data_IF_735219771002
#
_entry.id   IF_735219771002
#
_cell.length_a   1.000
_cell.length_b   1.000
_cell.length_c   1.000
_cell.angle_alpha   90.00
_cell.angle_beta   90.00
_cell.angle_gamma   90.00
#
_symmetry.space_group_name_H-M   'P 1'
#
loop_
_entity.id
_entity.type
_entity.pdbx_description
1 polymer ?
#
# COMPACT_ATOMS: atom_id res chain seq x y z
N UNK A 1 -23.54 47.87 -12.20
CA UNK A 1 -21.92 48.86 -12.20
C UNK A 1 -20.89 48.25 -13.28
N UNK A 2 -20.85 49.00 -13.92
CA UNK A 2 -19.83 49.33 -15.60
C UNK A 2 -18.96 48.15 -15.87
N UNK A 3 -19.37 47.19 -16.88
CA UNK A 3 -18.07 46.60 -17.31
C UNK A 3 -17.55 47.67 -18.55
N UNK A 4 -16.33 48.09 -19.07
CA UNK A 4 -15.37 48.19 -20.18
C UNK A 4 -14.31 48.18 -20.38
N UNK A 5 -13.53 48.15 -21.83
CA UNK A 5 -13.31 47.03 -22.90
C UNK A 5 -12.29 46.76 -23.21
N UNK A 6 -11.79 45.61 -23.91
CA UNK A 6 -10.26 45.19 -24.64
C UNK A 6 -10.04 46.20 -25.71
N UNK A 7 -9.13 46.33 -25.76
CA UNK A 7 -7.76 46.76 -27.01
C UNK A 7 -7.23 46.02 -27.28
N UNK A 8 -7.37 45.90 -28.51
CA UNK A 8 -6.52 45.14 -29.52
C UNK A 8 -5.77 46.23 -30.31
N UNK A 9 -4.45 45.98 -30.71
CA UNK A 9 -3.86 46.51 -31.81
C UNK A 9 -2.40 44.97 -32.34
N UNK A 10 -2.99 44.55 -33.74
CA UNK A 10 -1.96 43.80 -34.42
C UNK A 10 -0.81 44.91 -34.80
N UNK A 11 0.70 44.58 -35.78
CA UNK A 11 0.75 44.11 -36.70
C UNK A 11 1.97 43.14 -36.01
N UNK A 12 2.83 42.17 -36.63
CA UNK A 12 3.71 41.56 -37.91
C UNK A 12 4.73 42.34 -38.07
N UNK A 13 6.08 40.78 -37.74
CA UNK A 13 6.89 41.04 -39.34
C UNK A 13 7.86 40.10 -38.94
N UNK A 14 8.19 39.03 -39.23
CA UNK A 14 9.70 38.13 -39.85
C UNK A 14 10.44 37.67 -38.92
N UNK A 15 11.31 36.66 -38.61
CA UNK A 15 11.52 35.14 -38.98
C UNK A 15 12.43 34.56 -38.82
N UNK A 16 12.60 33.39 -38.75
CA UNK A 16 13.83 32.34 -39.37
C UNK A 16 13.97 31.44 -38.65
N UNK A 17 13.67 30.37 -38.59
CA UNK A 17 13.66 28.70 -37.84
C UNK A 17 14.94 28.70 -38.29
N UNK A 18 16.15 27.86 -37.11
CA UNK A 18 16.82 26.62 -37.30
C UNK A 18 16.15 25.46 -36.95
N UNK A 19 16.16 24.76 -37.47
CA UNK A 19 16.28 23.02 -37.51
C UNK A 19 17.88 22.62 -37.56
N UNK A 20 18.08 22.00 -36.76
CA UNK A 20 19.89 21.11 -36.47
C UNK A 20 18.95 20.32 -36.88
N UNK A 21 19.54 19.15 -38.30
CA UNK A 21 19.39 17.93 -38.65
C UNK A 21 20.12 16.60 -37.95
N UNK A 22 19.75 15.82 -38.03
CA UNK A 22 20.68 14.23 -37.72
C UNK A 22 21.20 13.54 -39.01
N UNK A 23 22.37 13.69 -38.93
CA UNK A 23 22.91 12.69 -39.93
C UNK A 23 24.48 11.83 -39.59
N UNK A 24 24.15 10.24 -39.35
CA UNK A 24 25.09 9.50 -38.98
C UNK A 24 26.04 9.04 -39.99
N UNK A 25 27.57 8.97 -39.68
CA UNK A 25 28.54 7.86 -40.90
C UNK A 25 29.61 7.60 -39.70
N UNK A 26 30.19 6.56 -39.65
CA UNK A 26 30.05 5.19 -40.34
C UNK A 26 31.23 4.60 -39.53
N UNK A 27 31.50 2.95 -39.46
CA UNK A 27 32.80 2.34 -39.26
C UNK A 27 33.56 3.15 -39.45
N UNK A 28 35.03 2.48 -39.02
CA UNK A 28 36.26 2.08 -39.34
C UNK A 28 36.76 1.38 -38.52
N UNK A 29 37.27 0.43 -38.77
CA UNK A 29 38.12 -0.70 -38.26
C UNK A 29 40.09 -0.50 -38.48
N UNK A 30 40.56 -0.88 -37.64
CA UNK A 30 41.62 -0.22 -37.38
C UNK A 30 42.40 -1.18 -36.49
N UNK A 31 42.84 -2.39 -36.18
CA UNK A 31 43.96 -3.11 -36.19
C UNK A 31 45.18 -2.68 -35.66
N UNK A 32 45.65 -2.29 -34.32
CA UNK A 32 46.90 -1.93 -33.79
C UNK A 32 47.25 -2.74 -33.11
N UNK A 33 47.84 -4.05 -33.19
CA UNK A 33 49.21 -4.93 -32.93
C UNK A 33 50.00 -4.01 -31.87
N UNK A 34 49.56 -4.33 -30.78
CA UNK A 34 50.82 -3.93 -29.67
C UNK A 34 50.52 -5.28 -28.36
N UNK A 35 51.64 -6.15 -29.09
CA UNK A 35 52.75 -6.82 -27.54
C UNK A 35 52.67 -6.68 -26.68
N UNK A 36 52.11 -6.47 -25.92
CA UNK A 36 53.07 -6.48 -24.35
C UNK A 36 52.70 -7.63 -23.54
N UNK A 37 52.90 -8.52 -22.81
CA UNK A 37 52.81 -9.73 -21.69
C UNK A 37 52.94 -9.10 -20.64
N UNK A 38 51.86 -9.51 -19.39
CA UNK A 38 52.04 -9.89 -18.11
C UNK A 38 51.47 -8.69 -17.77
N UNK A 39 49.36 -8.91 -17.65
CA UNK A 39 48.85 -8.59 -16.26
C UNK A 39 47.79 -9.72 -16.64
N UNK A 40 47.67 -11.15 -16.16
CA UNK A 40 46.26 -11.91 -15.93
C UNK A 40 45.71 -11.57 -14.49
N UNK A 41 45.12 -9.86 -14.75
CA UNK A 41 43.84 -9.94 -13.27
C UNK A 41 43.23 -10.33 -13.40
N UNK A 42 42.17 -11.66 -12.75
CA UNK A 42 41.35 -12.42 -12.83
C UNK A 42 40.24 -11.77 -12.84
N UNK A 43 39.65 -12.06 -13.79
CA UNK A 43 38.44 -11.66 -14.02
C UNK A 43 37.83 -11.88 -12.89
N UNK A 44 36.61 -10.64 -12.22
CA UNK A 44 35.91 -11.32 -11.19
C UNK A 44 34.82 -12.28 -11.40
N UNK A 45 34.84 -13.59 -10.96
CA UNK A 45 34.03 -14.57 -11.27
C UNK A 45 32.69 -14.01 -10.96
N UNK A 46 31.88 -13.45 -11.83
CA UNK A 46 30.85 -12.92 -12.15
C UNK A 46 29.56 -14.52 -12.45
N UNK A 47 30.13 -15.77 -12.86
CA UNK A 47 29.57 -16.86 -13.36
C UNK A 47 30.18 -18.08 -12.48
N UNK A 48 29.35 -18.94 -12.18
CA UNK A 48 30.03 -19.83 -11.20
C UNK A 48 30.48 -21.27 -12.02
N UNK A 49 31.06 -21.70 -11.31
CA UNK A 49 31.68 -23.10 -11.31
C UNK A 49 31.25 -23.95 -11.15
N UNK A 50 31.60 -25.53 -12.09
CA UNK A 50 30.83 -26.80 -12.47
C UNK A 50 30.60 -27.10 -10.86
N UNK A 51 29.66 -27.13 -10.18
CA UNK A 51 28.69 -27.54 -9.00
C UNK A 51 28.82 -28.64 -8.33
N UNK A 52 28.86 -29.65 -8.94
CA UNK A 52 28.70 -31.12 -9.30
C UNK A 52 29.73 -32.10 -9.96
N UNK A 53 30.30 -32.41 -9.08
CA UNK A 53 31.18 -33.13 -9.45
C UNK A 53 31.00 -34.63 -9.22
N UNK A 54 30.91 -35.68 -10.37
CA UNK A 54 30.56 -37.31 -10.07
C UNK A 54 31.26 -37.95 -9.35
N UNK A 55 32.53 -37.74 -9.06
CA UNK A 55 33.22 -38.18 -8.18
C UNK A 55 32.68 -38.18 -6.84
N UNK A 56 32.48 -36.74 -6.31
CA UNK A 56 32.39 -36.43 -5.40
C UNK A 56 30.69 -37.04 -5.43
N UNK A 57 29.98 -37.23 -6.02
CA UNK A 57 27.98 -37.70 -5.76
C UNK A 57 28.52 -38.81 -5.63
N UNK A 58 29.47 -39.65 -5.75
CA UNK A 58 29.28 -41.30 -5.64
C UNK A 58 29.64 -41.03 -4.16
N UNK A 59 30.77 -40.68 -3.69
CA UNK A 59 31.44 -40.53 -2.74
C UNK A 59 30.04 -40.17 -1.18
N UNK A 60 29.44 -39.61 -1.75
CA UNK A 60 28.27 -39.15 -0.76
C UNK A 60 27.23 -39.69 -0.95
N UNK A 61 27.03 -40.24 -2.14
CA UNK A 61 25.95 -41.58 -2.15
C UNK A 61 26.76 -42.60 -1.39
N UNK A 62 27.69 -43.03 -1.11
CA UNK A 62 28.33 -44.13 -0.34
C UNK A 62 27.99 -43.77 1.24
N UNK A 63 27.89 -42.42 1.54
CA UNK A 63 27.87 -42.22 2.99
C UNK A 63 26.43 -41.83 3.21
N UNK A 64 25.91 -42.02 2.44
CA UNK A 64 24.21 -42.18 3.01
C UNK A 64 23.12 -43.49 2.88
N UNK A 65 23.12 -43.49 4.61
CA UNK A 65 22.72 -44.86 4.92
C UNK A 65 21.36 -45.29 4.50
N UNK A 66 20.49 -44.66 3.64
CA UNK A 66 19.30 -44.81 3.27
C UNK A 66 19.27 -45.20 2.39
N UNK A 67 20.50 -44.54 1.03
CA UNK A 67 20.95 -44.64 -0.03
C UNK A 67 21.61 -46.42 0.13
N UNK A 68 22.53 -46.56 0.88
CA UNK A 68 23.18 -47.98 1.35
C UNK A 68 22.21 -49.08 1.55
N UNK A 69 20.79 -48.45 2.32
CA UNK A 69 19.72 -49.19 2.11
C UNK A 69 19.17 -49.95 1.27
N UNK A 70 18.73 -49.22 0.01
CA UNK A 70 18.31 -49.07 -1.22
C UNK A 70 19.38 -49.84 -1.90
N UNK A 71 20.39 -49.41 -1.90
CA UNK A 71 21.39 -50.49 -2.66
C UNK A 71 21.58 -51.81 -2.46
N UNK A 72 21.56 -52.48 -1.31
CA UNK A 72 21.30 -53.59 -0.65
C UNK A 72 19.94 -54.15 -1.28
N UNK A 73 19.09 -53.70 -0.69
CA UNK A 73 18.02 -54.21 -0.98
C UNK A 73 17.65 -54.51 -2.79
N UNK A 74 18.28 -53.67 -3.50
CA UNK A 74 18.44 -54.14 -5.18
C UNK A 74 19.10 -55.14 -5.55
N UNK A 75 19.97 -55.25 -4.54
CA UNK A 75 20.74 -56.91 -4.66
C UNK A 75 20.41 -57.66 -4.36
N UNK A 76 19.61 -58.00 -3.29
CA UNK A 76 18.52 -59.30 -3.50
C UNK A 76 17.23 -59.38 -3.79
N UNK A 77 16.85 -58.48 -3.85
CA UNK A 77 15.46 -58.41 -5.03
C UNK A 77 15.17 -57.12 -6.36
N UNK A 78 16.02 -57.50 -7.17
CA UNK A 78 16.09 -56.47 -8.26
C UNK A 78 15.10 -56.30 -8.67
N UNK A 79 13.68 -56.52 -8.88
CA UNK A 79 11.88 -56.29 -9.88
C UNK A 79 11.36 -55.70 -9.29
N UNK A 80 11.60 -55.15 -8.06
CA UNK A 80 10.55 -54.93 -6.81
C UNK A 80 10.72 -53.37 -6.51
N UNK A 81 11.76 -52.78 -7.16
CA UNK A 81 11.99 -51.58 -6.83
C UNK A 81 12.41 -50.70 -8.17
N UNK A 82 11.47 -49.33 -7.93
CA UNK A 82 11.49 -48.09 -9.29
C UNK A 82 13.04 -47.51 -9.23
N UNK A 83 14.07 -48.69 -8.77
CA UNK A 83 15.52 -47.82 -8.41
C UNK A 83 16.93 -48.96 -9.55
N UNK A 84 17.40 -48.22 -9.98
CA UNK A 84 18.30 -48.73 -10.67
C UNK A 84 19.92 -48.20 -10.04
N UNK A 85 21.10 -49.37 -10.11
CA UNK A 85 22.42 -48.97 -9.77
C UNK A 85 22.88 -48.83 -11.07
N UNK A 86 23.81 -47.52 -11.08
CA UNK A 86 24.18 -47.55 -13.02
C UNK A 86 25.26 -46.76 -12.96
N UNK A 87 26.64 -47.17 -12.91
CA UNK A 87 27.44 -45.84 -14.08
C UNK A 87 27.85 -45.55 -12.40
N UNK A 88 28.38 -46.53 -10.93
CA UNK A 88 28.61 -46.17 -10.04
C UNK A 88 27.51 -45.77 -9.03
N UNK A 89 26.11 -44.64 -9.52
CA UNK A 89 25.54 -44.27 -8.79
C UNK A 89 24.09 -45.01 -9.17
N UNK A 90 23.29 -44.48 -7.74
CA UNK A 90 21.56 -45.32 -7.55
C UNK A 90 20.92 -44.08 -8.16
N UNK A 91 20.23 -44.42 -9.46
CA UNK A 91 19.39 -43.92 -9.48
C UNK A 91 17.77 -44.05 -9.70
N UNK A 92 17.10 -43.28 -9.55
CA UNK A 92 15.58 -43.72 -9.99
C UNK A 92 14.83 -44.33 -11.42
N UNK A 93 13.72 -44.70 -11.39
CA UNK A 93 13.46 -44.80 -12.96
C UNK A 93 11.74 -44.07 -12.38
N UNK A 94 12.25 -43.17 -13.49
CA UNK A 94 10.37 -41.97 -13.38
C UNK A 94 9.94 -41.95 -14.69
N UNK A 95 8.79 -41.86 -14.59
CA UNK A 95 7.73 -41.82 -15.96
C UNK A 95 8.35 -40.13 -16.54
N UNK A 96 8.12 -40.24 -17.57
CA UNK A 96 8.48 -39.04 -18.73
C UNK A 96 7.48 -37.59 -18.35
N UNK A 97 5.99 -38.00 -18.43
CA UNK A 97 4.92 -38.08 -18.26
C UNK A 97 3.92 -39.01 -17.94
N UNK A 98 3.01 -38.10 -17.14
CA UNK A 98 2.02 -39.15 -16.63
C UNK A 98 1.53 -40.06 -17.68
N UNK A 99 1.34 -39.64 -18.78
CA UNK A 99 0.26 -39.96 -19.85
C UNK A 99 1.60 -40.63 -21.08
N UNK A 100 2.60 -40.60 -20.63
CA UNK A 100 3.71 -41.79 -21.51
C UNK A 100 3.86 -43.09 -20.71
N UNK A 101 4.40 -43.96 -21.64
CA UNK A 101 4.71 -44.79 -21.37
C UNK A 101 6.57 -45.21 -21.04
N UNK A 102 6.87 -43.90 -21.58
CA UNK A 102 8.58 -44.06 -21.73
C UNK A 102 8.87 -43.87 -20.18
N UNK A 103 10.14 -44.20 -19.84
CA UNK A 103 10.60 -43.88 -18.75
C UNK A 103 12.26 -43.62 -18.86
N UNK A 104 12.41 -43.07 -17.94
CA UNK A 104 13.89 -42.19 -17.62
C UNK A 104 14.63 -42.83 -16.54
N UNK A 105 15.78 -42.49 -16.37
CA UNK A 105 16.61 -42.69 -14.51
C UNK A 105 16.58 -41.33 -14.63
N UNK A 106 16.85 -40.96 -13.57
CA UNK A 106 17.59 -39.78 -12.65
C UNK A 106 18.73 -39.71 -11.96
N UNK A 107 19.68 -39.12 -11.48
CA UNK A 107 20.28 -39.23 -9.74
C UNK A 107 19.94 -38.97 -9.13
N UNK A 108 19.61 -40.34 -8.01
CA UNK A 108 19.19 -39.61 -6.55
C UNK A 108 19.95 -38.85 -5.82
N UNK A 109 19.35 -37.67 -5.60
CA UNK A 109 20.65 -36.59 -4.83
C UNK A 109 20.66 -37.37 -3.44
N UNK A 110 22.05 -37.66 -2.32
CA UNK A 110 22.06 -37.67 -1.02
C UNK A 110 21.74 -36.42 -0.40
N UNK A 111 21.14 -36.79 0.97
CA UNK A 111 20.55 -35.68 1.41
C UNK A 111 21.57 -34.00 1.98
N UNK A 112 23.02 -34.46 1.73
CA UNK A 112 24.06 -33.71 1.70
C UNK A 112 23.95 -32.61 1.35
N UNK A 113 23.83 -32.50 -0.51
CA UNK A 113 24.27 -32.26 -1.35
C UNK A 113 22.73 -31.26 -2.03
N UNK A 114 21.66 -31.70 -0.92
CA UNK A 114 20.21 -31.07 -1.83
C UNK A 114 20.54 -29.46 -1.87
N UNK A 115 21.29 -29.31 -0.56
CA UNK A 115 21.09 -27.45 0.13
C UNK A 115 21.81 -26.55 -1.01
N UNK A 116 23.23 -27.58 -1.25
CA UNK A 116 24.30 -27.35 -2.46
C UNK A 116 23.31 -26.80 -3.90
N UNK A 117 22.57 -27.87 -4.25
CA UNK A 117 21.58 -27.89 -5.64
C UNK A 117 20.72 -26.85 -5.57
N UNK A 118 19.82 -26.73 -4.41
CA UNK A 118 18.98 -26.01 -4.33
C UNK A 118 19.37 -24.43 -4.17
N UNK A 119 20.64 -23.55 -3.55
CA UNK A 119 21.45 -22.84 -3.86
C UNK A 119 21.85 -22.85 -5.34
N UNK A 120 22.60 -23.97 -5.89
CA UNK A 120 22.81 -23.91 -7.93
C UNK A 120 21.58 -23.20 -8.07
N UNK A 121 20.49 -23.90 -8.24
CA UNK A 121 19.28 -23.97 -9.31
C UNK A 121 18.39 -22.89 -8.81
N UNK A 122 18.75 -21.98 -8.02
CA UNK A 122 17.51 -20.71 -7.28
C UNK A 122 18.64 -19.89 -6.70
N UNK A 123 19.75 -19.62 -6.09
CA UNK A 123 20.08 -18.15 -5.91
C UNK A 123 21.49 -17.95 -7.05
N UNK A 124 21.74 -19.00 -7.40
CA UNK A 124 23.56 -18.65 -8.68
C UNK A 124 22.54 -18.00 -9.53
N UNK A 125 23.56 -17.06 -9.87
CA UNK A 125 23.16 -16.17 -10.97
C UNK A 125 22.96 -16.55 -12.39
N UNK A 126 24.05 -17.32 -12.71
CA UNK A 126 23.48 -17.92 -13.76
C UNK A 126 22.97 -19.17 -13.69
N UNK A 127 22.26 -20.16 -12.80
CA UNK A 127 22.03 -21.26 -13.06
C UNK A 127 20.55 -21.13 -12.41
N UNK A 128 20.65 -20.20 -11.62
CA UNK A 128 19.31 -20.09 -10.73
C UNK A 128 18.04 -18.67 -10.87
N UNK A 129 18.62 -17.23 -11.00
CA UNK A 129 18.14 -16.57 -11.20
C UNK A 129 17.13 -16.30 -10.69
N UNK A 130 16.59 -16.96 -9.15
CA UNK A 130 15.13 -16.51 -8.71
C UNK A 130 14.05 -17.17 -8.51
N UNK A 131 14.44 -17.90 -9.46
CA UNK A 131 12.78 -18.04 -10.19
C UNK A 131 11.88 -18.85 -9.67
N UNK A 132 10.74 -19.29 -9.70
CA UNK A 132 9.54 -19.67 -9.52
C UNK A 132 9.71 -21.17 -9.01
N UNK A 133 8.86 -21.74 -7.83
CA UNK A 133 9.21 -23.26 -7.94
C UNK A 133 8.96 -24.01 -8.75
N UNK A 134 7.76 -23.60 -9.70
CA UNK A 134 7.55 -24.76 -11.13
C UNK A 134 8.85 -24.81 -11.79
N UNK A 135 9.70 -23.37 -12.32
CA UNK A 135 10.68 -23.59 -13.02
C UNK A 135 11.70 -24.30 -12.67
N UNK A 136 12.03 -23.90 -11.41
CA UNK A 136 13.38 -24.83 -10.21
C UNK A 136 13.11 -26.21 -10.31
N UNK A 137 11.82 -26.45 -10.18
CA UNK A 137 11.43 -27.85 -10.07
C UNK A 137 11.50 -28.50 -11.68
N UNK A 138 11.16 -28.12 -12.42
CA UNK A 138 11.45 -28.41 -13.88
C UNK A 138 12.88 -28.22 -14.56
N UNK A 139 13.34 -27.87 -13.52
CA UNK A 139 15.04 -27.70 -13.97
C UNK A 139 15.73 -28.98 -13.36
N UNK A 140 15.22 -28.83 -12.13
CA UNK A 140 15.93 -30.18 -11.29
C UNK A 140 15.35 -31.60 -11.66
N UNK A 141 14.08 -32.20 -12.48
CA UNK A 141 13.21 -33.20 -12.08
C UNK A 141 13.94 -33.98 -13.16
N UNK A 142 14.17 -33.45 -14.11
CA UNK A 142 15.33 -33.98 -15.05
C UNK A 142 16.69 -34.58 -14.95
N UNK A 143 16.98 -34.26 -14.30
CA UNK A 143 18.53 -34.59 -13.33
C UNK A 143 18.34 -35.79 -12.22
N UNK A 144 17.56 -34.68 -11.37
CA UNK A 144 18.02 -35.55 -9.69
C UNK A 144 16.65 -35.86 -9.63
N UNK A 145 16.73 -36.65 -8.29
CA UNK A 145 15.69 -37.02 -7.29
C UNK A 145 16.26 -37.21 -6.07
N UNK A 146 14.99 -36.44 -5.16
CA UNK A 146 14.77 -36.70 -3.69
C UNK A 146 13.61 -37.23 -3.05
N UNK A 147 13.62 -37.58 -1.88
CA UNK A 147 11.86 -37.87 -1.58
C UNK A 147 11.50 -36.49 -0.68
N UNK A 148 10.58 -35.63 -1.14
CA UNK A 148 10.12 -34.59 -0.96
C UNK A 148 10.68 -33.09 -1.55
N UNK A 149 11.07 -34.00 -3.02
CA UNK A 149 11.60 -32.61 -3.51
C UNK A 149 10.89 -31.45 -3.71
N UNK A 150 9.76 -31.71 -3.91
CA UNK A 150 9.34 -30.56 -4.04
C UNK A 150 8.58 -29.40 -2.78
N UNK A 151 8.67 -29.81 -1.81
CA UNK A 151 8.72 -29.65 -0.58
C UNK A 151 9.82 -28.65 -0.29
N UNK A 152 11.39 -29.90 -0.71
CA UNK A 152 12.34 -28.96 -0.16
C UNK A 152 12.19 -27.65 -0.91
N UNK A 153 12.65 -27.81 -2.27
CA UNK A 153 12.44 -26.91 -3.15
C UNK A 153 11.35 -25.39 -2.70
N UNK A 154 10.32 -25.76 -2.36
CA UNK A 154 9.26 -24.70 -1.76
C UNK A 154 10.13 -23.93 -0.67
N UNK A 155 10.44 -24.50 0.55
CA UNK A 155 10.99 -24.31 1.80
C UNK A 155 12.26 -23.98 1.31
N UNK A 156 13.18 -23.93 0.54
CA UNK A 156 14.75 -23.17 0.23
C UNK A 156 14.24 -21.61 -0.84
N UNK A 157 13.07 -21.74 -1.64
CA UNK A 157 12.57 -20.55 -2.15
C UNK A 157 11.87 -19.60 -1.04
N UNK A 158 11.10 -19.84 -0.24
CA UNK A 158 10.61 -19.57 0.74
C UNK A 158 11.47 -18.68 2.02
N UNK A 159 12.45 -19.27 2.29
CA UNK A 159 13.26 -19.40 3.32
C UNK A 159 14.58 -17.46 2.73
N UNK A 160 14.60 -17.94 1.27
CA UNK A 160 15.44 -17.12 0.32
C UNK A 160 15.07 -15.15 0.61
N UNK A 161 15.93 -14.65 1.62
CA UNK A 161 15.99 -13.54 1.68
C UNK A 161 15.50 -12.36 0.27
N UNK A 162 16.37 -12.45 -0.53
CA UNK A 162 16.08 -12.12 -2.05
C UNK A 162 14.80 -12.48 -2.39
N UNK A 163 14.77 -13.21 -2.94
CA UNK A 163 13.00 -12.87 -2.89
C UNK A 163 12.15 -12.96 -2.05
N UNK A 164 12.30 -13.17 -0.58
CA UNK A 164 11.25 -12.12 0.51
C UNK A 164 11.50 -10.49 0.49
N UNK A 165 12.74 -10.14 -0.12
CA UNK A 165 12.73 -8.48 -0.30
C UNK A 165 12.03 -7.67 -1.51
N UNK A 166 12.09 -8.57 -2.74
CA UNK A 166 11.72 -8.22 -4.06
C UNK A 166 10.19 -8.30 -4.39
N UNK A 167 9.68 -9.79 -4.55
CA UNK A 167 8.57 -10.66 -4.48
C UNK A 167 7.23 -9.97 -3.73
N UNK A 168 6.32 -9.23 -4.95
CA UNK A 168 4.94 -8.77 -3.76
C UNK A 168 4.04 -10.06 -3.81
N UNK A 169 3.43 -10.41 -2.60
CA UNK A 169 2.67 -11.56 -1.94
C UNK A 169 1.35 -11.56 -3.36
N UNK A 170 0.98 -12.09 -4.03
CA UNK A 170 -0.40 -12.12 -4.73
C UNK A 170 -1.75 -12.37 -3.37
N UNK A 171 -1.04 -12.93 -2.47
CA UNK A 171 -2.16 -12.61 -1.53
C UNK A 171 -2.90 -11.18 -1.23
N UNK A 172 -4.47 -11.32 -0.72
CA UNK A 172 -5.33 -10.25 0.09
C UNK A 172 -4.08 -9.42 1.15
N UNK A 173 -3.94 -8.36 1.32
CA UNK A 173 -2.92 -7.95 2.41
C UNK A 173 -3.73 -8.24 3.63
N UNK A 174 -2.94 -8.22 4.53
CA UNK A 174 -3.42 -8.82 5.97
C UNK A 174 -3.88 -7.76 6.56
N UNK A 175 -4.51 -8.23 7.71
CA UNK A 175 -5.04 -7.20 8.59
C UNK A 175 -6.60 -7.25 8.27
N UNK A 176 -7.59 -6.97 9.26
CA UNK A 176 -8.87 -7.01 9.45
C UNK A 176 -9.50 -5.11 9.18
N UNK A 177 -9.98 -5.03 8.70
CA UNK A 177 -11.18 -3.63 9.30
C UNK A 177 -11.14 -3.45 10.98
N UNK A 178 -10.93 -2.51 10.95
CA UNK A 178 -11.00 -1.92 12.03
C UNK A 178 -11.67 -0.74 12.22
N UNK A 179 -13.37 -0.44 12.07
CA UNK A 179 -13.75 0.35 11.50
C UNK A 179 -13.93 1.74 13.06
N UNK A 180 -13.99 2.87 12.77
CA UNK A 180 -14.15 3.73 13.80
C UNK A 180 -15.09 4.14 14.42
N UNK A 181 -15.61 3.61 15.67
CA UNK A 181 -16.72 3.59 15.94
C UNK A 181 -17.50 4.94 15.79
N UNK A 182 -18.97 5.37 15.74
CA UNK A 182 -19.35 6.72 15.27
C UNK A 182 -19.56 7.23 16.63
N UNK A 183 -19.12 8.49 16.91
CA UNK A 183 -19.30 9.49 17.60
C UNK A 183 -20.55 9.79 18.45
N UNK A 184 -21.11 9.79 19.54
CA UNK A 184 -22.53 10.00 20.31
C UNK A 184 -23.00 10.71 19.56
N UNK A 185 -22.67 11.61 18.70
CA UNK A 185 -23.26 13.51 18.29
C UNK A 185 -22.40 14.06 16.98
N UNK A 186 -22.85 15.09 16.18
CA UNK A 186 -22.70 15.38 15.46
C UNK A 186 -21.12 16.39 16.45
N UNK A 187 -20.12 16.94 15.58
CA UNK A 187 -19.20 17.48 15.85
C UNK A 187 -18.01 17.31 17.05
N UNK A 188 -18.11 15.85 17.57
CA UNK A 188 -17.32 15.56 18.65
C UNK A 188 -16.02 14.79 17.85
N UNK A 189 -16.43 14.01 16.45
CA UNK A 189 -14.89 13.68 16.00
C UNK A 189 -15.13 14.36 14.74
N UNK A 190 -13.73 14.86 14.45
CA UNK A 190 -13.77 15.02 13.29
C UNK A 190 -12.39 14.69 11.94
N UNK A 191 -12.24 14.48 10.94
CA UNK A 191 -11.31 14.41 10.38
C UNK A 191 -10.86 15.54 9.62
N UNK A 192 -9.67 15.96 9.64
CA UNK A 192 -9.24 17.01 8.17
C UNK A 192 -7.94 16.71 7.54
N UNK A 193 -7.92 16.84 6.69
CA UNK A 193 -7.26 16.57 5.18
C UNK A 193 -6.81 18.09 4.90
N UNK A 194 -5.73 17.79 4.05
CA UNK A 194 -5.50 18.92 2.81
C UNK A 194 -5.61 18.30 1.42
N UNK A 195 -6.11 19.08 0.80
CA UNK A 195 -6.00 18.59 -1.04
C UNK A 195 -4.85 19.71 -1.66
N UNK A 196 -3.64 19.62 -2.50
CA UNK A 196 -3.23 20.46 -3.11
C UNK A 196 -1.99 19.93 -2.88
N UNK A 197 -0.90 20.35 -4.01
CA UNK A 197 -1.20 21.97 -4.30
C UNK A 197 -1.87 21.70 -5.66
N UNK A 198 -2.92 22.60 -5.80
CA UNK A 198 -3.68 22.99 -6.68
C UNK A 198 -2.97 24.26 -8.00
N UNK A 199 -3.57 24.25 -8.77
CA UNK A 199 -2.59 25.51 -9.76
C UNK A 199 -3.45 26.94 -8.84
N UNK A 200 -2.28 27.73 -8.33
CA UNK A 200 -3.22 28.81 -7.96
C UNK A 200 -4.46 29.63 -8.47
N UNK A 201 -4.94 30.35 -7.56
CA UNK A 201 -6.05 31.02 -8.08
C UNK A 201 -5.91 32.58 -7.95
N UNK A 202 -6.56 33.46 -8.74
CA UNK A 202 -6.37 34.88 -8.44
C UNK A 202 -6.54 35.39 -7.25
N UNK A 203 -6.74 34.51 -6.22
CA UNK A 203 -6.79 34.99 -4.51
C UNK A 203 -5.45 34.33 -4.07
N UNK A 204 -4.77 33.79 -4.91
CA UNK A 204 -3.48 33.34 -4.11
C UNK A 204 -4.36 31.73 -3.55
N UNK A 205 -4.63 31.06 -3.42
CA UNK A 205 -5.27 29.88 -3.21
C UNK A 205 -4.42 28.98 -3.98
N UNK A 206 -4.38 27.97 -3.47
CA UNK A 206 -3.65 26.69 -3.52
C UNK A 206 -3.94 25.73 -2.77
N UNK A 207 -4.71 25.74 -1.74
CA UNK A 207 -4.50 24.27 -1.19
C UNK A 207 -6.28 24.73 -0.46
N UNK A 208 -6.88 23.53 -0.58
CA UNK A 208 -7.80 23.10 0.40
C UNK A 208 -7.74 22.91 2.33
N UNK A 209 -7.96 22.95 3.00
CA UNK A 209 -8.18 21.85 4.10
C UNK A 209 -9.94 21.74 4.39
N UNK A 210 -9.88 20.26 4.60
CA UNK A 210 -10.93 19.60 4.53
C UNK A 210 -11.44 19.31 5.74
N UNK A 211 -12.57 19.58 6.47
CA UNK A 211 -12.51 19.28 7.97
C UNK A 211 -14.07 18.54 7.52
N UNK A 212 -14.30 16.98 8.08
CA UNK A 212 -15.54 16.47 8.34
C UNK A 212 -15.60 15.55 9.38
N UNK A 213 -17.04 15.90 9.65
CA UNK A 213 -17.95 15.23 10.54
C UNK A 213 -18.28 13.84 10.50
N UNK A 214 -17.66 13.18 12.14
CA UNK A 214 -17.48 11.58 11.21
C UNK A 214 -18.92 11.07 11.63
N UNK A 215 -19.71 11.87 12.61
CA UNK A 215 -21.46 11.78 12.67
C UNK A 215 -22.25 12.16 11.19
N UNK A 216 -22.46 13.34 11.50
CA UNK A 216 -22.92 13.43 10.68
C UNK A 216 -22.73 13.65 8.74
N UNK A 217 -21.57 13.27 8.51
CA UNK A 217 -20.82 13.66 7.53
C UNK A 217 -20.68 15.42 6.62
N UNK A 218 -20.78 16.17 7.82
CA UNK A 218 -20.63 17.71 7.13
C UNK A 218 -19.31 17.84 7.01
N UNK A 219 -19.31 18.78 6.54
CA UNK A 219 -18.32 19.01 5.30
C UNK A 219 -17.73 20.98 5.57
N UNK A 220 -16.86 20.85 6.07
CA UNK A 220 -16.13 22.12 6.18
C UNK A 220 -14.95 22.66 5.15
N UNK A 221 -14.71 23.08 3.76
CA UNK A 221 -13.89 23.52 3.05
C UNK A 221 -13.61 24.86 2.96
N UNK A 222 -12.22 24.49 3.12
CA UNK A 222 -11.55 26.24 3.35
C UNK A 222 -10.33 26.53 2.34
N UNK A 223 -10.41 27.46 1.58
CA UNK A 223 -9.46 27.61 0.27
C UNK A 223 -8.33 28.39 1.48
N UNK A 224 -6.55 27.98 0.79
CA UNK A 224 -5.74 28.47 1.70
C UNK A 224 -4.53 28.53 0.40
N UNK A 225 -3.95 29.57 0.63
CA UNK A 225 -2.68 30.12 -0.12
C UNK A 225 -1.63 28.73 0.28
N UNK A 226 -1.24 28.52 1.69
CA UNK A 226 -0.59 27.73 1.98
C UNK A 226 -0.97 26.34 2.88
N UNK A 227 -0.65 25.69 3.61
CA UNK A 227 -0.49 24.22 4.02
C UNK A 227 0.28 24.39 5.23
N UNK A 228 0.89 26.01 5.92
CA UNK A 228 1.62 26.03 7.27
C UNK A 228 0.79 25.72 8.29
N UNK A 229 1.47 25.61 9.50
CA UNK A 229 0.95 25.08 10.75
C UNK A 229 -0.12 26.23 11.12
N UNK A 230 0.43 27.68 10.81
CA UNK A 230 -0.01 28.67 11.45
C UNK A 230 -1.21 28.92 11.22
N UNK A 231 -1.32 29.03 9.16
CA UNK A 231 -2.50 28.96 8.31
C UNK A 231 -3.50 27.98 8.85
N UNK A 232 -3.25 26.83 8.91
CA UNK A 232 -4.19 25.69 9.55
C UNK A 232 -4.44 26.08 11.18
N UNK A 233 -3.78 26.79 12.09
CA UNK A 233 -4.85 26.91 12.92
C UNK A 233 -5.59 27.97 13.08
N UNK A 234 -5.35 28.87 12.60
CA UNK A 234 -6.34 30.12 11.89
C UNK A 234 -7.60 29.78 11.27
N UNK A 235 -7.29 29.00 10.29
CA UNK A 235 -7.99 28.40 9.60
C UNK A 235 -9.30 28.17 10.68
N UNK A 236 -8.54 26.93 11.23
CA UNK A 236 -9.34 26.04 12.01
C UNK A 236 -10.39 26.91 13.29
N UNK A 237 -9.67 27.78 14.04
CA UNK A 237 -10.19 28.78 14.64
C UNK A 237 -11.52 29.33 14.27
N UNK A 238 -11.30 29.94 13.05
CA UNK A 238 -12.00 30.94 12.47
C UNK A 238 -13.39 30.38 12.02
N UNK A 239 -13.15 29.38 10.75
CA UNK A 239 -13.85 28.90 10.14
C UNK A 239 -14.44 27.69 10.68
N UNK A 240 -14.20 26.98 11.66
CA UNK A 240 -14.76 25.72 12.67
C UNK A 240 -14.84 26.16 13.57
N UNK A 241 -13.91 26.40 15.31
CA UNK A 241 -13.96 26.31 16.22
C UNK A 241 -15.30 27.48 16.52
N UNK A 242 -14.90 28.87 16.24
CA UNK A 242 -15.90 29.46 16.75
C UNK A 242 -17.54 29.82 15.46
N UNK A 243 -17.74 28.33 14.73
CA UNK A 243 -18.92 28.06 14.16
C UNK A 243 -19.50 27.17 14.57
N UNK A 244 -18.76 26.11 14.96
CA UNK A 244 -19.55 24.16 15.66
C UNK A 244 -18.95 24.22 17.01
N UNK A 245 -18.45 24.81 17.60
CA UNK A 245 -17.45 24.52 18.69
C UNK A 245 -16.14 23.36 18.73
N UNK A 246 -15.70 23.13 20.03
CA UNK A 246 -14.32 22.44 20.00
C UNK A 246 -14.91 21.23 19.72
N UNK A 247 -14.53 20.20 19.05
CA UNK A 247 -14.39 18.77 19.09
C UNK A 247 -13.79 18.19 20.06
N UNK A 248 -13.92 17.15 20.63
CA UNK A 248 -13.72 15.86 21.55
C UNK A 248 -12.53 15.75 21.16
N UNK A 249 -12.21 15.16 19.70
CA UNK A 249 -11.08 14.88 18.57
C UNK A 249 -11.18 15.15 17.28
N UNK A 250 -10.05 15.18 17.17
CA UNK A 250 -9.29 15.57 15.39
C UNK A 250 -8.60 14.26 15.30
N UNK A 251 -8.81 13.78 14.50
CA UNK A 251 -8.30 12.77 13.42
C UNK A 251 -7.20 13.28 11.90
N UNK A 252 -6.24 12.96 12.05
CA UNK A 252 -5.24 13.98 10.68
C UNK A 252 -4.33 12.89 10.48
N UNK A 253 -3.67 13.15 9.28
CA UNK A 253 -1.97 12.30 9.26
C UNK A 253 -1.48 12.91 9.62
N UNK A 254 -0.12 12.48 9.29
CA UNK A 254 1.17 12.97 10.28
C UNK A 254 2.00 14.03 9.21
N UNK A 255 1.27 14.81 8.59
CA UNK A 255 1.64 16.22 7.77
C UNK A 255 1.95 17.03 8.73
N UNK A 256 3.56 17.61 8.22
CA UNK A 256 4.27 18.66 9.52
C UNK A 256 3.38 19.85 9.60
N UNK A 257 2.52 20.06 9.40
CA UNK A 257 1.03 20.87 9.14
C UNK A 257 0.09 20.86 10.63
N UNK A 258 0.33 19.64 10.94
CA UNK A 258 -1.05 18.80 11.88
C UNK A 258 0.37 18.58 12.92
N UNK A 259 1.21 17.94 12.49
CA UNK A 259 2.29 17.38 13.57
C UNK A 259 3.69 18.74 13.86
N UNK A 260 2.94 19.43 14.85
CA UNK A 260 4.08 20.13 15.43
C UNK A 260 3.86 21.16 16.76
N UNK A 261 4.81 21.84 17.42
CA UNK A 261 4.85 22.65 18.55
C UNK A 261 3.14 23.46 18.49
N UNK A 262 3.37 23.71 17.59
CA UNK A 262 1.81 25.22 17.69
C UNK A 262 0.45 24.23 17.76
N UNK A 263 0.47 23.03 17.03
CA UNK A 263 -0.63 22.58 16.83
C UNK A 263 -1.03 21.89 18.36
N UNK A 264 0.53 21.64 18.86
CA UNK A 264 0.19 21.14 20.38
C UNK A 264 -0.08 21.74 21.60
N UNK A 265 0.56 23.22 21.42
CA UNK A 265 -0.21 24.37 22.33
C UNK A 265 -1.37 24.19 22.22
N UNK A 266 -2.06 24.62 20.86
CA UNK A 266 -3.28 25.00 20.50
C UNK A 266 -4.15 23.52 21.00
N UNK A 267 -3.75 22.50 21.21
CA UNK A 267 -4.67 21.42 21.32
C UNK A 267 -4.34 21.76 23.20
N UNK A 268 -3.61 21.52 23.88
CA UNK A 268 -3.28 21.81 25.33
C UNK A 268 -4.20 22.96 25.68
N UNK A 269 -4.09 24.46 25.22
CA UNK A 269 -4.78 25.51 25.52
C UNK A 269 -6.53 24.92 25.44
N UNK A 270 -7.00 24.62 23.95
CA UNK A 270 -8.34 24.87 23.86
C UNK A 270 -8.99 23.47 24.15
N UNK A 271 -8.17 22.17 24.41
CA UNK A 271 -8.76 20.98 25.20
C UNK A 271 -9.22 19.89 24.07
N UNK A 272 -8.88 20.02 22.83
CA UNK A 272 -9.16 18.61 22.26
C UNK A 272 -7.99 17.64 22.52
N UNK A 273 -8.25 16.69 21.98
CA UNK A 273 -7.64 15.15 21.76
C UNK A 273 -7.29 15.32 20.33
N UNK A 274 -5.40 14.69 19.66
CA UNK A 274 -5.80 14.79 18.34
C UNK A 274 -4.91 13.15 18.38
N UNK A 275 -5.67 12.50 16.95
CA UNK A 275 -5.10 11.07 16.99
C UNK A 275 -4.90 11.19 15.57
N UNK A 276 -3.42 10.32 15.03
CA UNK A 276 -2.55 10.85 14.26
C UNK A 276 -2.75 9.38 13.35
N UNK A 277 -3.44 9.29 12.08
CA UNK A 277 -3.60 8.25 11.18
C UNK A 277 -1.90 7.57 11.03
N UNK A 278 -1.69 6.14 11.08
CA UNK A 278 -0.39 5.80 10.77
C UNK A 278 -0.13 5.55 9.60
N UNK A 279 0.98 6.17 9.09
CA UNK A 279 1.46 6.06 8.00
C UNK A 279 1.66 5.20 6.92
N UNK A 280 1.17 5.64 6.08
CA UNK A 280 0.72 4.75 5.13
C UNK A 280 -1.13 3.84 5.12
N UNK A 281 -1.36 3.93 6.15
CA UNK A 281 -2.94 3.54 6.25
C UNK A 281 -3.74 4.81 6.44
N UNK A 282 -4.05 5.17 4.95
CA UNK A 282 -5.10 6.37 4.94
C UNK A 282 -6.61 5.70 5.35
N UNK A 283 -6.72 4.63 5.88
CA UNK A 283 -7.95 4.06 6.16
C UNK A 283 -8.66 4.50 7.51
N UNK A 284 -7.45 5.73 8.40
CA UNK A 284 -8.27 5.92 9.02
C UNK A 284 -9.00 7.48 8.91
N UNK A 285 -8.15 8.35 8.15
CA UNK A 285 -8.53 9.26 7.57
C UNK A 285 -9.78 9.25 6.50
N UNK A 286 -10.20 7.93 5.83
CA UNK A 286 -10.56 7.74 4.54
C UNK A 286 -11.74 8.15 4.73
N UNK A 287 -12.72 8.94 5.48
CA UNK A 287 -14.10 9.16 5.38
C UNK A 287 -13.61 10.68 4.21
N UNK A 288 -12.60 11.14 5.08
CA UNK A 288 -12.07 12.85 4.44
C UNK A 288 -11.72 12.28 3.06
N UNK A 289 -10.43 11.30 2.61
CA UNK A 289 -9.87 11.17 2.04
C UNK A 289 -10.99 11.01 0.75
N UNK A 290 -11.84 10.10 0.74
CA UNK A 290 -13.17 9.76 -0.27
C UNK A 290 -13.88 11.14 -0.38
N UNK A 291 -14.28 11.97 0.37
CA UNK A 291 -14.52 13.24 -0.30
C UNK A 291 -13.47 14.40 -0.76
N UNK A 292 -12.24 14.21 -0.69
CA UNK A 292 -11.06 14.71 -1.72
C UNK A 292 -11.39 14.34 -2.93
N UNK A 293 -11.10 13.13 -2.67
CA UNK A 293 -11.37 12.27 -4.42
C UNK A 293 -12.46 12.48 -5.06
N UNK A 294 -13.88 13.01 -4.76
CA UNK A 294 -14.98 12.91 -4.90
C UNK A 294 -15.03 14.70 -5.43
N UNK A 295 -14.50 15.76 -4.93
CA UNK A 295 -14.87 17.17 -4.36
C UNK A 295 -13.86 17.39 -5.69
N UNK A 296 -12.83 17.09 -6.04
CA UNK A 296 -12.28 17.76 -7.19
C UNK A 296 -12.37 17.73 -8.40
N UNK A 297 -13.20 16.45 -8.81
CA UNK A 297 -13.83 16.38 -10.17
C UNK A 297 -14.94 17.21 -10.19
N UNK A 298 -15.60 17.58 -9.06
CA UNK A 298 -16.96 18.77 -9.42
C UNK A 298 -16.51 19.67 -9.45
N UNK A 299 -15.64 20.49 -8.38
CA UNK A 299 -15.28 21.37 -9.19
C UNK A 299 -14.57 21.88 -10.38
N UNK A 300 -13.88 20.66 -11.01
CA UNK A 300 -13.27 21.01 -12.43
C UNK A 300 -13.98 21.06 -13.49
N UNK A 301 -15.93 20.49 -12.78
CA UNK A 301 -16.57 21.03 -14.03
C UNK A 301 -16.95 22.53 -14.01
N UNK A 302 -16.80 22.83 -12.84
CA UNK A 302 -17.42 24.39 -12.82
C UNK A 302 -16.66 25.24 -12.70
N UNK A 303 -15.22 25.64 -12.34
CA UNK A 303 -14.30 26.28 -12.41
C UNK A 303 -14.19 26.93 -14.18
N UNK A 304 -13.77 27.91 -14.72
CA UNK A 304 -13.13 27.90 -15.22
C UNK A 304 -11.55 27.66 -15.77
N UNK A 305 -11.34 26.88 -16.36
CA UNK A 305 -10.17 26.25 -16.69
C UNK A 305 -9.19 27.66 -17.47
N UNK A 306 -9.36 28.90 -17.91
CA UNK A 306 -8.78 30.00 -18.25
C UNK A 306 -7.97 30.34 -16.76
N UNK A 307 -9.37 30.83 -16.22
CA UNK A 307 -9.09 31.58 -15.18
C UNK A 307 -8.77 31.36 -13.46
N UNK A 308 -8.66 29.54 -13.90
CA UNK A 308 -8.39 29.21 -12.45
C UNK A 308 -9.34 29.75 -10.98
N UNK A 309 -10.12 29.82 -11.47
CA UNK A 309 -11.20 30.24 -10.31
C UNK A 309 -12.01 29.38 -9.45
N UNK A 310 -11.33 28.20 -8.98
CA UNK A 310 -11.90 26.98 -8.00
C UNK A 310 -12.50 27.61 -6.73
N UNK A 311 -11.87 28.47 -6.16
CA UNK A 311 -12.21 28.87 -5.04
C UNK A 311 -13.31 29.29 -4.76
N UNK A 312 -14.11 29.97 -5.67
CA UNK A 312 -15.34 30.89 -5.98
C UNK A 312 -16.30 29.78 -5.89
N UNK A 313 -16.01 28.31 -6.78
CA UNK A 313 -16.88 27.77 -6.28
C UNK A 313 -17.42 26.69 -5.66
N UNK A 314 -16.21 26.75 -4.37
CA UNK A 314 -15.60 25.97 -3.40
C UNK A 314 -16.80 25.46 -2.66
N UNK A 315 -17.62 26.91 -2.17
CA UNK A 315 -18.57 26.87 -1.22
C UNK A 315 -19.88 26.59 -1.77
N UNK A 316 -20.17 26.65 -2.64
CA UNK A 316 -21.18 26.07 -3.35
C UNK A 316 -21.23 24.89 -3.62
N UNK A 317 -19.94 24.09 -3.93
CA UNK A 317 -19.75 22.48 -3.98
C UNK A 317 -20.17 21.66 -2.58
N UNK A 318 -19.53 22.70 -1.58
CA UNK A 318 -19.33 21.91 -0.32
C UNK A 318 -21.32 21.88 -0.05
N UNK A 319 -21.96 22.80 -0.24
CA UNK A 319 -23.42 23.15 0.34
C UNK A 319 -24.33 22.72 -0.94
N UNK A 320 -23.59 22.04 -2.06
CA UNK A 320 -24.73 21.19 -2.35
C UNK A 320 -23.91 19.23 -2.03
N UNK A 321 -22.99 19.42 -1.47
CA UNK A 321 -22.68 17.99 -0.82
C UNK A 321 -23.38 17.82 0.48
N UNK A 322 -23.61 18.99 0.87
CA UNK A 322 -23.75 18.95 3.06
C UNK A 322 -25.63 18.80 2.47
N UNK A 323 -26.37 19.03 1.04
CA UNK A 323 -27.87 19.06 1.13
C UNK A 323 -28.14 18.17 0.54
N UNK A 324 -26.84 17.19 0.26
CA UNK A 324 -27.66 16.01 -0.78
C UNK A 324 -27.66 14.88 0.51
N UNK A 325 -28.55 13.85 0.14
CA UNK A 325 -28.32 12.35 0.61
C UNK A 325 -27.17 11.74 0.94
N UNK A 326 -27.07 11.27 1.87
CA UNK A 326 -25.64 11.04 1.98
C UNK A 326 -25.74 9.20 2.32
N UNK A 327 -25.01 8.47 1.51
CA UNK A 327 -25.77 7.02 1.35
C UNK A 327 -25.69 6.27 2.68
N UNK A 328 -24.80 6.87 3.25
CA UNK A 328 -24.54 5.72 4.26
C UNK A 328 -25.52 6.39 5.74
N UNK A 329 -26.04 7.75 5.58
CA UNK A 329 -26.58 7.85 7.06
C UNK A 329 -27.82 7.87 6.48
N UNK A 330 -28.33 8.08 5.02
CA UNK A 330 -29.68 8.19 4.30
C UNK A 330 -30.36 9.32 4.58
N UNK A 331 -29.49 10.29 5.14
CA UNK A 331 -30.15 11.94 5.43
C UNK A 331 -29.13 12.78 4.80
N UNK A 332 -29.39 13.86 4.78
CA UNK A 332 -28.53 15.36 3.95
C UNK A 332 -27.20 15.36 5.49
N UNK A 333 -26.23 15.76 5.31
CA UNK A 333 -25.56 16.51 6.79
C UNK A 333 -25.93 17.72 7.09
N UNK A 334 -26.80 17.92 6.05
CA UNK A 334 -27.76 19.71 6.58
C UNK A 334 -28.98 19.07 7.91
N UNK A 335 -29.13 18.05 7.57
CA UNK A 335 -30.45 17.75 8.37
C UNK A 335 -29.72 17.23 9.05
N UNK A 336 -28.89 16.49 9.62
CA UNK A 336 -28.43 16.08 10.69
C UNK A 336 -27.57 16.80 11.63
N UNK A 337 -27.28 17.97 10.94
CA UNK A 337 -27.10 19.22 11.66
C UNK A 337 -28.25 20.16 12.32
N UNK A 338 -28.54 20.51 11.76
CA UNK A 338 -30.40 21.34 12.06
C UNK A 338 -31.38 21.03 12.14
N UNK A 339 -31.75 19.82 12.05
CA UNK A 339 -33.18 18.85 12.51
C UNK A 339 -33.66 18.95 11.04
N UNK A 340 -33.35 19.84 10.01
CA UNK A 340 -34.67 20.54 8.34
C UNK A 340 -33.76 20.33 7.62
N UNK A 341 -33.93 19.89 6.31
CA UNK A 341 -33.22 20.44 5.19
C UNK A 341 -33.42 21.72 4.66
N UNK A 342 -31.93 22.16 3.79
CA UNK A 342 -31.85 23.57 3.75
C UNK A 342 -32.96 24.41 2.31
N UNK A 343 -32.82 25.29 2.41
CA UNK A 343 -33.90 25.99 1.80
C UNK A 343 -32.93 25.96 0.25
N UNK A 344 -33.44 25.59 -0.91
CA UNK A 344 -32.82 25.67 -2.07
C UNK A 344 -33.60 26.92 -2.90
N UNK A 345 -32.70 27.60 -3.95
CA UNK A 345 -33.51 28.78 -4.89
C UNK A 345 -34.79 28.41 -5.57
N UNK A 346 -34.49 27.13 -5.90
CA UNK A 346 -35.61 26.15 -6.36
C UNK A 346 -36.84 25.95 -5.87
N UNK A 347 -37.01 26.08 -4.70
CA UNK A 347 -37.87 26.12 -3.95
C UNK A 347 -38.88 27.24 -3.88
N UNK A 348 -40.00 27.00 -4.39
CA UNK A 348 -41.14 28.02 -5.04
C UNK A 348 -42.04 28.62 -3.52
N UNK A 349 -42.18 27.45 -2.56
CA UNK A 349 -42.37 28.25 -1.56
C UNK A 349 -41.46 27.72 -0.18
N UNK A 350 -41.31 29.01 0.76
CA UNK A 350 -40.69 28.65 1.90
C UNK A 350 -41.47 27.36 2.63
N UNK A 351 -40.48 26.74 3.14
CA UNK A 351 -40.99 25.51 4.18
C UNK A 351 -41.68 26.44 5.20
N UNK A 352 -42.52 26.15 5.76
CA UNK A 352 -43.40 27.05 6.48
C UNK A 352 -42.63 26.26 8.17
N UNK A 353 -42.36 26.88 9.44
CA UNK A 353 -42.55 26.08 10.78
C UNK A 353 -43.86 26.00 10.69
N UNK A 354 -44.30 24.47 11.11
CA UNK A 354 -45.78 24.61 10.70
C UNK A 354 -45.59 23.76 13.01
N UNK A 355 -46.09 24.82 13.61
CA UNK A 355 -45.83 24.59 14.95
C UNK A 355 -47.43 24.83 15.60
N UNK A 356 -47.95 23.80 16.63
CA UNK A 356 -49.38 23.70 17.06
C UNK A 356 -49.39 25.30 17.84
N UNK A 357 -48.52 25.36 18.62
CA UNK A 357 -47.79 26.51 19.41
C UNK A 357 -46.80 26.97 19.63
N UNK A 358 -46.54 28.54 20.07
CA UNK A 358 -45.08 29.64 20.00
C UNK A 358 -44.22 28.43 20.55
N UNK A 359 -44.42 27.54 21.59
CA UNK A 359 -42.88 27.48 21.98
C UNK A 359 -43.24 25.53 21.60
N UNK A 360 -43.43 25.46 20.56
CA UNK A 360 -43.28 23.79 19.86
C UNK A 360 -42.03 23.66 19.11
N UNK A 361 -41.24 24.92 18.76
CA UNK A 361 -40.12 24.74 18.06
C UNK A 361 -39.11 23.84 18.49
N UNK A 362 -38.56 23.94 20.31
CA UNK A 362 -37.50 23.54 20.70
C UNK A 362 -37.87 21.73 21.22
N UNK A 363 -39.23 21.31 21.33
CA UNK A 363 -39.34 20.32 21.76
C UNK A 363 -39.64 19.75 20.28
N UNK A 364 -40.16 20.35 19.22
CA UNK A 364 -40.09 19.32 17.86
C UNK A 364 -38.63 18.85 17.58
N UNK A 365 -37.77 20.25 17.39
CA UNK A 365 -36.35 19.92 16.73
C UNK A 365 -35.73 18.82 17.60
N UNK A 366 -36.04 19.02 19.00
CA UNK A 366 -35.23 17.86 19.98
C UNK A 366 -35.60 17.05 19.59
N UNK A 367 -37.21 16.35 19.28
CA UNK A 367 -37.87 15.20 18.95
C UNK A 367 -36.73 14.71 17.55
N UNK A 368 -36.76 15.48 16.55
CA UNK A 368 -36.63 15.36 15.10
C UNK A 368 -34.80 14.97 15.46
N UNK A 369 -34.08 16.00 15.75
CA UNK A 369 -33.15 15.37 16.05
C UNK A 369 -32.35 14.30 16.47
N UNK A 370 -33.45 13.57 17.30
CA UNK A 370 -32.91 12.42 18.36
C UNK A 370 -33.45 11.58 17.16
N UNK A 371 -34.71 11.18 16.52
CA UNK A 371 -34.94 10.32 15.47
C UNK A 371 -33.66 10.17 14.91
N UNK A 372 -33.20 11.67 13.68
CA UNK A 372 -32.45 11.26 12.73
C UNK A 372 -30.89 10.85 13.37
N UNK A 373 -31.04 11.39 14.82
CA UNK A 373 -29.22 10.77 15.00
C UNK A 373 -29.44 9.59 15.47
N UNK A 374 -30.22 8.68 15.95
CA UNK A 374 -30.13 7.26 16.16
C UNK A 374 -30.42 6.79 14.95
N UNK A 375 -31.31 6.95 14.03
CA UNK A 375 -31.40 6.29 12.91
C UNK A 375 -30.12 6.44 12.00
N UNK A 376 -29.52 7.44 11.71
CA UNK A 376 -27.95 8.05 11.60
C UNK A 376 -27.17 7.15 11.96
N UNK A 377 -26.62 7.00 13.26
CA UNK A 377 -26.16 5.74 13.75
C UNK A 377 -25.90 4.70 13.64
N UNK A 378 -27.53 4.11 13.71
CA UNK A 378 -27.79 2.71 13.34
C UNK A 378 -27.10 2.47 11.79
N UNK A 379 -27.69 3.42 11.42
CA UNK A 379 -27.17 2.85 9.24
C UNK A 379 -25.27 3.12 9.48
N UNK A 380 -25.13 4.02 9.75
CA UNK A 380 -23.41 4.07 9.76
C UNK A 380 -23.12 2.83 10.51
N UNK A 381 -23.31 2.51 11.63
CA UNK A 381 -22.55 0.92 12.18
C UNK A 381 -23.35 -0.08 11.23
N UNK A 382 -24.30 -0.51 10.67
CA UNK A 382 -24.74 -1.58 9.78
C UNK A 382 -23.67 -1.38 8.63
N UNK A 383 -23.10 -0.43 8.13
CA UNK A 383 -22.41 0.17 6.91
C UNK A 383 -21.34 -0.26 7.66
N UNK A 384 -20.40 0.13 8.25
CA UNK A 384 -19.40 -0.29 8.85
C UNK A 384 -19.47 -2.05 8.95
N UNK A 385 -20.41 -2.23 9.49
CA UNK A 385 -20.44 -4.13 9.67
C UNK A 385 -20.60 -4.54 8.33
N UNK A 386 -21.19 -4.31 7.22
CA UNK A 386 -21.26 -4.53 6.13
C UNK A 386 -19.91 -4.76 5.45
N UNK A 387 -19.29 -3.32 5.14
CA UNK A 387 -17.69 -2.93 4.87
C UNK A 387 -16.69 -4.22 5.79
N UNK A 388 -16.53 -4.01 6.62
CA UNK A 388 -15.46 -4.89 8.02
C UNK A 388 -15.83 -6.26 6.90
N UNK A 389 -17.54 -6.83 7.04
CA UNK A 389 -17.27 -8.71 6.41
C UNK A 389 -17.05 -8.64 4.97
N UNK A 390 -17.30 -7.88 3.97
CA UNK A 390 -16.63 -7.96 2.84
C UNK A 390 -15.04 -7.45 2.74
N UNK A 391 -14.75 -6.47 3.47
CA UNK A 391 -13.01 -6.40 3.57
C UNK A 391 -12.55 -7.53 4.15
N UNK A 392 -12.75 -8.27 5.34
CA UNK A 392 -12.21 -9.21 5.56
C UNK A 392 -12.77 -10.86 5.20
N UNK A 393 -12.77 -10.61 4.69
CA UNK A 393 -13.76 -12.15 3.45
C UNK A 393 -12.17 -12.37 2.75
N UNK A 394 -11.54 -13.63 3.27
CA UNK A 394 -10.41 -14.74 2.28
C UNK A 394 -9.18 -13.68 2.72
N UNK A 395 -9.18 -12.74 3.75
CA UNK A 395 -7.98 -11.88 4.53
C UNK A 395 -7.16 -12.70 5.04
N UNK A 396 -5.89 -12.76 4.88
CA UNK A 396 -5.22 -13.57 6.38
C UNK A 396 -4.69 -12.79 7.63
N UNK A 397 -4.89 -12.69 8.78
CA UNK A 397 -4.85 -12.02 10.00
C UNK A 397 -3.91 -12.81 11.04
N UNK A 398 -2.76 -12.65 10.56
CA UNK A 398 -0.68 -12.66 11.06
C UNK A 398 -1.04 -12.28 12.52
N UNK A 399 -0.84 -13.15 13.54
CA UNK A 399 -0.72 -12.10 14.90
C UNK A 399 0.74 -12.61 15.07
N UNK A 400 1.66 -11.45 15.67
CA UNK A 400 3.04 -11.49 15.71
C UNK A 400 3.20 -11.40 17.36
N UNK A 401 4.58 -11.90 17.73
CA UNK A 401 4.82 -11.97 19.32
C UNK A 401 5.92 -10.70 19.31
N UNK A 402 5.76 -10.33 20.44
CA UNK A 402 7.50 -9.47 20.90
C UNK A 402 8.91 -10.29 20.47
N UNK A 403 9.50 -10.08 19.74
CA UNK A 403 10.58 -10.71 19.40
C UNK A 403 10.86 -11.20 17.82
N UNK A 404 9.51 -11.51 17.24
CA UNK A 404 9.57 -11.52 15.87
C UNK A 404 10.18 -11.09 14.98
N UNK A 405 10.69 -12.08 14.37
CA UNK A 405 11.67 -11.10 13.31
C UNK A 405 10.54 -10.61 11.66
N UNK A 406 10.75 -9.75 11.34
CA UNK A 406 9.49 -9.26 9.79
C UNK A 406 10.37 -8.25 9.35
N UNK A 407 9.84 -8.50 7.70
CA UNK A 407 10.35 -7.38 7.16
C UNK A 407 9.16 -5.95 7.09
N UNK A 408 9.28 -4.97 6.60
CA UNK A 408 8.81 -3.44 6.47
C UNK A 408 8.52 -3.27 5.54
N UNK A 409 7.29 -2.96 4.68
CA UNK A 409 7.54 -2.46 3.36
C UNK A 409 7.72 -1.00 3.35
N UNK A 410 8.74 -1.11 2.20
CA UNK A 410 9.31 0.34 2.21
C UNK A 410 8.04 1.22 0.95
N UNK A 411 8.17 2.54 1.31
CA UNK A 411 6.95 3.28 1.10
C UNK A 411 7.80 4.53 0.13
N UNK A 412 7.23 5.28 -0.91
CA UNK A 412 8.67 5.98 -1.79
C UNK A 412 9.12 5.77 -3.04
N UNK A 413 9.22 7.13 -3.60
CA UNK A 413 9.36 7.23 -5.23
C UNK A 413 10.50 5.68 -5.73
N UNK A 414 10.05 5.23 -6.34
CA UNK A 414 11.34 3.93 -5.91
C UNK A 414 11.85 3.86 -7.49
N UNK A 415 12.98 3.36 -7.96
CA UNK A 415 13.73 2.38 -9.16
C UNK A 415 12.31 1.16 -9.35
N UNK A 416 12.35 0.62 -10.54
CA UNK A 416 12.23 -0.46 -10.68
C UNK A 416 12.76 -1.55 -10.39
N UNK A 417 13.96 -1.55 -9.98
CA UNK A 417 15.08 -2.90 -9.52
C UNK A 417 14.92 -2.38 -7.90
N UNK A 418 14.20 -1.34 -7.34
CA UNK A 418 14.50 -1.72 -5.54
C UNK A 418 13.66 -2.56 -4.82
N UNK A 419 14.38 -3.01 -3.82
CA UNK A 419 13.59 -3.82 -2.81
C UNK A 419 12.18 -2.96 -2.54
N UNK A 420 10.88 -4.10 -2.38
CA UNK A 420 10.06 -3.37 -2.15
C UNK A 420 9.32 -3.54 -0.37
N UNK A 421 10.44 -4.57 0.29
CA UNK A 421 11.00 -4.55 1.85
C UNK A 421 11.68 -4.10 2.08
N UNK A 422 12.03 -3.74 3.57
CA UNK A 422 13.25 -3.68 4.56
C UNK A 422 14.34 -4.76 3.48
N UNK A 423 15.73 -4.42 3.65
CA UNK A 423 16.54 -5.17 3.09
C UNK A 423 16.90 -5.88 4.81
N UNK A 424 16.97 -5.44 5.31
CA UNK A 424 17.54 -5.71 7.14
C UNK A 424 15.84 -6.21 7.71
N UNK A 425 16.11 -7.37 8.39
CA UNK A 425 14.84 -7.89 9.05
C UNK A 425 14.66 -6.63 10.42
N UNK A 426 13.87 -6.43 11.02
CA UNK A 426 13.38 -5.55 12.00
C UNK A 426 12.48 -6.32 13.29
N UNK A 427 12.99 -6.36 14.24
CA UNK A 427 11.88 -6.99 15.44
C UNK A 427 10.91 -6.12 15.90
N UNK A 428 10.19 -7.05 16.23
CA UNK A 428 8.49 -6.11 17.08
C UNK A 428 9.47 -6.15 18.31
N UNK A 429 9.03 -5.48 19.06
CA UNK A 429 9.11 -4.27 20.56
C UNK A 429 8.18 -4.46 20.78
N UNK A 430 6.66 -3.96 20.57
CA UNK A 430 5.34 -3.84 21.24
C UNK A 430 4.03 -4.56 20.10
N UNK A 431 3.33 -5.27 20.99
CA UNK A 431 2.19 -5.59 20.27
C UNK A 431 1.01 -4.77 20.33
N UNK A 432 0.24 -4.15 19.47
CA UNK A 432 -0.87 -3.94 19.75
C UNK A 432 -1.86 -3.57 18.40
N UNK A 433 -2.29 -4.88 17.96
CA UNK A 433 -2.99 -5.34 16.61
C UNK A 433 -3.77 -4.59 16.86
N UNK A 434 -4.02 -3.40 15.24
CA UNK A 434 -3.60 -4.16 14.12
C UNK A 434 -1.98 -3.60 14.17
N UNK A 435 -1.56 -2.85 14.92
CA UNK A 435 -0.43 -2.00 14.79
C UNK A 435 0.69 -2.68 15.96
N UNK A 436 1.66 -2.37 14.96
CA UNK A 436 3.22 -3.10 16.24
C UNK A 436 4.07 -2.26 16.27
N UNK A 437 5.17 -2.22 17.15
CA UNK A 437 6.03 -1.43 17.11
C UNK A 437 7.22 -2.12 16.91
N UNK A 438 8.22 -1.65 15.78
CA UNK A 438 9.43 -2.35 15.35
C UNK A 438 10.40 -1.61 15.16
N UNK A 439 11.71 -2.14 15.92
CA UNK A 439 12.78 -1.83 15.94
C UNK A 439 13.90 -2.32 15.24
N UNK A 440 14.48 -1.40 14.55
CA UNK A 440 15.58 -1.57 12.98
C UNK A 440 16.95 -1.84 14.11
N UNK A 441 17.25 -3.09 13.73
CA UNK A 441 18.37 -3.97 14.66
C UNK A 441 19.50 -2.95 14.33
N UNK A 442 19.65 -2.00 13.23
CA UNK A 442 21.08 -1.78 13.03
C UNK A 442 21.26 -0.14 13.41
N UNK A 443 20.05 0.51 13.10
CA UNK A 443 19.64 2.07 13.63
C UNK A 443 19.41 1.97 15.05
N UNK A 444 18.73 1.34 15.92
CA UNK A 444 18.63 1.52 16.47
C UNK A 444 17.00 2.14 16.48
N UNK A 445 16.24 2.48 15.51
CA UNK A 445 14.97 3.57 15.24
C UNK A 445 13.70 3.11 15.01
N UNK A 446 12.71 3.31 15.83
CA UNK A 446 11.70 2.67 16.44
C UNK A 446 10.60 3.18 15.15
N UNK A 447 9.56 2.38 14.65
CA UNK A 447 8.23 2.99 13.86
C UNK A 447 7.27 1.99 14.39
N UNK A 448 5.76 2.99 14.36
CA UNK A 448 4.99 2.19 14.46
C UNK A 448 4.11 1.82 12.85
N UNK A 449 4.00 0.64 12.47
CA UNK A 449 3.91 -0.40 11.21
C UNK A 449 2.56 -0.83 11.51
N UNK A 450 1.26 -0.97 10.70
CA UNK A 450 0.18 -2.13 10.42
C UNK A 450 0.78 -3.47 10.17
N UNK A 451 0.03 -4.28 10.86
CA UNK A 451 -0.09 -5.73 10.10
C UNK A 451 -0.24 -5.62 8.59
N UNK A 452 -0.46 -4.69 7.77
CA UNK A 452 -0.22 -5.22 6.38
C UNK A 452 0.67 -5.54 5.77
N UNK A 453 1.33 -4.45 6.41
CA UNK A 453 2.67 -4.24 5.82
C UNK A 453 3.86 -4.78 6.55
N UNK A 454 3.76 -5.42 7.45
CA UNK A 454 4.56 -6.64 7.84
C UNK A 454 4.62 -7.78 7.67
N UNK A 455 5.70 -8.50 7.08
CA UNK A 455 6.21 -9.92 6.52
C UNK A 455 6.52 -10.79 7.33
N UNK A 456 6.36 -11.51 7.82
CA UNK A 456 7.09 -12.64 8.18
C UNK A 456 8.00 -12.90 7.34
N UNK A 457 9.05 -13.19 8.63
CA UNK A 457 10.58 -13.72 7.31
C UNK A 457 10.50 -15.19 8.23
N UNK A 458 10.96 -15.99 7.31
CA UNK A 458 11.21 -17.39 7.31
C UNK A 458 12.69 -17.61 7.05
N UNK A 459 13.51 -18.03 7.98
CA UNK A 459 15.02 -18.17 7.83
C UNK A 459 15.04 -19.43 8.59
N UNK A 460 15.77 -20.43 7.27
CA UNK A 460 16.17 -21.33 8.22
C UNK A 460 17.21 -21.53 8.85
#
# INVERSE_FOLDING_TARGET
MLLRPRKNKTESVKATAKVDAFVPTDLDTTLVTDTNVSNTKSLPHKFSSNYFDTNKLQQEQARDPNIQNIIRRLQQKPNNLPFIFKDHLLRKIITISPHSKLKRDVIYLPSSMIKSLLYACHNDPMTGGHFSLDRTYHKIKNLYWWPNMKLSILQHIKSCLSCQQYNISCQKRHGQLHPIPPPDGPFLLIGIDYCGPLKPTPRENQYVLVITDYFTRHITAIALPNCTAETTAQALFNEYFCKYGIPSTIISDQGTHFQNQLMQNIQNLIGYNHIYSTPYHPQTNGIVERFNSTFIPQISKLQDTEDNNWDEYLQAVVFAYNSGVHKTTKYSPYELVYGRPPRLPIHTRPSHFSFHKPNDYFPQLQKTLRIYHRAAKYNIIRQQQINKNRYDQNRPDPHYNIGDKVLTRIYGVRGKLDPKFSPIPKIIISTNHPTYIVKDTQTGTQSQIHVADLRPIYID
#
